data_IF_405851386491
#
_entry.id   IF_405851386491
#
_cell.length_a   1.000
_cell.length_b   1.000
_cell.length_c   1.000
_cell.angle_alpha   90.00
_cell.angle_beta   90.00
_cell.angle_gamma   90.00
#
_symmetry.space_group_name_H-M   'P 1'
#
loop_
_entity.id
_entity.type
_entity.pdbx_description
1 polymer ?
#
# COMPACT_ATOMS: atom_id res chain seq x y z
N UNK A 1 -24.06 33.88 -11.70
CA UNK A 1 -23.62 33.25 -10.80
C UNK A 1 -23.39 34.37 -9.97
N UNK A 2 -24.10 34.32 -8.99
CA UNK A 2 -23.81 35.26 -7.83
C UNK A 2 -22.86 35.09 -6.70
N UNK A 3 -22.09 36.40 -6.79
CA UNK A 3 -20.91 36.23 -5.53
C UNK A 3 -21.46 35.21 -4.26
N UNK A 4 -22.44 36.00 -3.67
CA UNK A 4 -22.99 35.11 -2.45
C UNK A 4 -23.12 33.61 -2.37
N UNK A 5 -23.88 33.07 -3.82
CA UNK A 5 -23.55 31.62 -3.78
C UNK A 5 -22.39 31.25 -3.86
N UNK A 6 -21.28 31.63 -4.78
CA UNK A 6 -19.95 31.33 -4.23
C UNK A 6 -19.73 31.48 -3.17
N UNK A 7 -19.74 32.26 -2.05
CA UNK A 7 -19.09 32.12 -0.70
C UNK A 7 -19.74 31.12 -0.22
N UNK A 8 -21.10 31.15 -0.34
CA UNK A 8 -21.62 29.85 0.56
C UNK A 8 -21.21 29.15 0.30
N UNK A 9 -20.88 28.54 -1.30
CA UNK A 9 -20.17 27.17 -1.39
C UNK A 9 -18.81 26.65 -0.59
N UNK A 10 -17.81 27.71 -0.89
CA UNK A 10 -16.77 27.82 -0.23
C UNK A 10 -15.88 27.87 1.10
N UNK A 11 -17.43 28.55 1.90
CA UNK A 11 -17.35 28.20 2.93
C UNK A 11 -17.77 27.08 3.65
N UNK A 12 -18.60 26.30 3.16
CA UNK A 12 -19.04 24.60 3.23
C UNK A 12 -17.95 23.77 3.03
N UNK A 13 -17.14 24.56 2.14
CA UNK A 13 -15.84 23.11 1.48
C UNK A 13 -15.19 22.88 2.39
N UNK A 14 -14.73 21.17 2.55
CA UNK A 14 -13.61 21.09 3.19
C UNK A 14 -12.52 20.46 2.26
N UNK A 15 -11.21 21.31 2.22
CA UNK A 15 -10.12 20.52 1.19
C UNK A 15 -10.24 19.39 1.43
N UNK A 16 -9.89 18.36 0.30
CA UNK A 16 -9.51 17.36 0.19
C UNK A 16 -8.41 17.02 -1.14
N UNK A 17 -7.73 15.79 -1.30
CA UNK A 17 -6.87 15.47 -2.45
C UNK A 17 -7.70 15.79 -3.32
N UNK A 18 -7.31 16.92 -4.47
CA UNK A 18 -7.67 16.58 -5.56
C UNK A 18 -7.85 15.51 -6.58
N UNK A 19 -8.96 15.03 -6.99
CA UNK A 19 -9.00 14.02 -8.01
C UNK A 19 -9.33 12.93 -6.88
N UNK A 20 -9.45 12.86 -5.77
CA UNK A 20 -9.29 11.73 -4.80
C UNK A 20 -10.73 10.24 -4.98
N UNK A 21 -11.61 10.87 -5.44
CA UNK A 21 -13.37 10.44 -6.07
C UNK A 21 -12.61 9.27 -6.70
N UNK A 22 -11.50 9.83 -7.77
CA UNK A 22 -11.15 8.83 -8.95
C UNK A 22 -10.33 7.78 -8.84
N UNK A 23 -9.21 8.35 -7.26
CA UNK A 23 -8.80 7.00 -7.25
C UNK A 23 -8.80 5.37 -6.49
N UNK A 24 -8.75 4.67 -7.11
CA UNK A 24 -9.01 3.08 -6.07
C UNK A 24 -7.93 3.20 -5.00
N UNK A 25 -9.00 2.73 -4.26
CA UNK A 25 -8.44 2.97 -2.16
C UNK A 25 -8.37 1.37 -2.06
N UNK A 26 -7.33 1.23 -1.53
CA UNK A 26 -6.72 0.07 -0.76
C UNK A 26 -6.21 0.13 0.55
N UNK A 27 -6.78 -0.80 1.62
CA UNK A 27 -6.27 -0.91 2.93
C UNK A 27 -5.37 -2.13 2.93
N UNK A 28 -4.26 -2.47 3.41
CA UNK A 28 -3.40 -3.01 3.31
C UNK A 28 -2.85 -3.07 5.21
N UNK A 29 -2.54 -4.12 5.81
CA UNK A 29 -2.65 -4.51 7.56
C UNK A 29 -0.76 -4.75 7.23
N UNK A 30 0.14 -4.35 7.94
CA UNK A 30 1.29 -4.86 8.31
C UNK A 30 1.19 -5.76 9.78
N UNK A 31 1.33 -7.30 9.53
CA UNK A 31 0.83 -7.93 10.40
C UNK A 31 2.18 -8.37 11.24
N UNK A 32 2.34 -8.27 12.81
CA UNK A 32 3.23 -8.64 13.52
C UNK A 32 2.79 -9.54 14.38
N UNK A 33 4.12 -10.23 14.89
CA UNK A 33 3.51 -11.92 15.43
C UNK A 33 4.60 -11.75 16.78
N UNK A 34 4.41 -12.33 17.50
CA UNK A 34 5.23 -12.53 18.30
C UNK A 34 6.09 -13.98 18.48
N UNK A 35 7.38 -14.39 18.46
CA UNK A 35 7.70 -16.07 17.63
C UNK A 35 8.94 -15.76 18.41
N UNK A 36 9.50 -16.80 19.75
CA UNK A 36 10.46 -17.21 20.35
C UNK A 36 11.12 -15.81 21.25
N UNK A 37 10.17 -15.50 21.60
CA UNK A 37 10.40 -13.79 22.41
C UNK A 37 10.60 -12.61 22.03
N UNK A 38 10.88 -12.76 20.37
CA UNK A 38 10.55 -11.85 19.70
C UNK A 38 9.69 -11.36 18.26
N UNK A 39 9.72 -9.76 18.40
CA UNK A 39 8.57 -9.68 17.25
C UNK A 39 9.11 -9.86 15.35
N UNK A 40 8.17 -10.50 15.08
CA UNK A 40 8.16 -10.46 13.55
C UNK A 40 7.31 -10.25 12.73
N UNK A 41 7.44 -9.77 11.65
CA UNK A 41 6.86 -9.10 10.48
C UNK A 41 6.38 -10.21 9.49
N UNK A 42 5.09 -10.70 9.61
CA UNK A 42 4.32 -11.34 8.70
C UNK A 42 4.06 -10.94 6.93
N UNK A 43 4.42 -11.79 6.25
CA UNK A 43 4.38 -11.44 4.57
C UNK A 43 3.29 -13.06 4.34
N UNK A 44 2.86 -12.39 3.30
CA UNK A 44 2.35 -13.49 2.34
C UNK A 44 3.36 -13.30 0.57
N UNK A 45 2.83 -14.75 0.09
CA UNK A 45 3.55 -14.47 -1.07
C UNK A 45 1.61 -14.88 -1.78
N UNK A 46 1.68 -14.17 -2.65
CA UNK A 46 0.11 -14.33 -3.71
C UNK A 46 -0.05 -15.55 -4.38
N UNK A 47 -1.11 -15.73 -4.79
CA UNK A 47 -1.31 -17.06 -5.20
C UNK A 47 -0.86 -17.33 -6.70
N UNK A 48 -0.24 -18.45 -7.49
CA UNK A 48 -0.07 -18.39 -8.03
C UNK A 48 -0.86 -18.77 -9.71
N UNK A 49 -2.26 -18.98 -9.13
CA UNK A 49 -3.49 -18.71 -9.70
C UNK A 49 -3.89 -17.16 -10.05
N UNK A 50 -3.60 -15.89 -9.39
CA UNK A 50 -3.68 -14.91 -9.89
C UNK A 50 -3.48 -14.10 -10.68
N UNK A 51 -4.59 -13.32 -11.17
CA UNK A 51 -4.34 -12.81 -12.74
C UNK A 51 -3.11 -11.72 -12.48
N UNK A 52 -2.89 -11.07 -11.21
CA UNK A 52 -2.49 -9.70 -11.06
C UNK A 52 -1.24 -10.16 -9.90
N UNK A 53 0.29 -9.94 -10.58
CA UNK A 53 1.53 -10.27 -9.62
C UNK A 53 1.20 -11.26 -9.00
N UNK A 54 1.45 -12.52 -9.55
CA UNK A 54 1.52 -14.11 -8.87
C UNK A 54 2.75 -13.93 -8.34
N UNK A 55 3.06 -14.66 -7.07
CA UNK A 55 3.90 -15.11 -6.42
C UNK A 55 4.61 -14.03 -6.13
N UNK A 56 4.23 -12.36 -5.99
CA UNK A 56 5.08 -11.53 -5.32
C UNK A 56 4.30 -11.22 -3.72
N UNK A 57 5.44 -11.40 -3.40
CA UNK A 57 5.43 -10.64 -1.73
C UNK A 57 4.74 -9.84 -1.41
N UNK A 58 3.64 -9.34 -0.44
CA UNK A 58 2.81 -8.63 0.10
C UNK A 58 2.46 -8.66 1.35
N UNK A 59 2.11 -7.50 2.25
CA UNK A 59 1.10 -7.29 3.42
C UNK A 59 0.05 -7.52 2.87
N UNK A 60 -0.96 -8.65 3.47
CA UNK A 60 -2.39 -8.93 3.20
C UNK A 60 -3.29 -7.89 3.59
N UNK A 61 -3.95 -7.70 2.32
CA UNK A 61 -4.69 -6.81 2.05
C UNK A 61 -5.54 -6.31 0.76
N UNK A 62 -6.72 -5.35 0.47
CA UNK A 62 -7.01 -5.40 -0.60
C UNK A 62 -7.98 -4.14 -1.09
N UNK A 63 -8.99 -3.64 -1.95
CA UNK A 63 -9.84 -2.96 -2.54
C UNK A 63 -10.64 -2.54 -1.36
N UNK A 64 -10.95 -1.06 -0.81
CA UNK A 64 -11.59 -0.96 0.07
C UNK A 64 -13.24 -1.17 -0.30
N UNK A 65 -14.38 -2.03 0.00
CA UNK A 65 -15.49 -1.96 -0.22
C UNK A 65 -16.55 -1.24 0.37
N UNK A 66 -17.48 -0.54 -0.55
CA UNK A 66 -19.07 0.57 0.13
C UNK A 66 -19.31 0.18 1.05
N UNK A 67 -19.13 -1.19 1.67
CA UNK A 67 -19.71 -1.96 2.82
C UNK A 67 -19.07 -1.54 3.89
N UNK A 68 -17.94 -1.46 3.78
CA UNK A 68 -16.62 -1.55 4.46
C UNK A 68 -17.28 0.09 5.56
N UNK A 69 -16.90 0.22 6.68
CA UNK A 69 -17.06 0.99 7.78
C UNK A 69 -16.32 2.08 7.75
N UNK A 70 -15.04 1.94 7.27
CA UNK A 70 -13.81 2.64 7.36
C UNK A 70 -12.14 1.46 6.61
N UNK A 71 -11.26 2.09 6.85
CA UNK A 71 -10.22 1.94 5.47
C UNK A 71 -9.11 0.82 6.65
N UNK A 72 -9.55 1.00 7.33
CA UNK A 72 -9.08 -0.10 8.92
C UNK A 72 -10.47 -1.12 8.76
N UNK A 73 -11.45 -1.64 8.91
CA UNK A 73 -12.27 -2.58 8.58
C UNK A 73 -11.74 -3.08 6.96
N UNK A 74 -11.53 -2.38 6.18
CA UNK A 74 -11.49 -3.11 5.29
C UNK A 74 -9.87 -3.97 4.94
N UNK A 75 -8.92 -3.71 6.09
CA UNK A 75 -7.59 -4.28 5.91
C UNK A 75 -8.24 -5.11 6.94
N UNK A 76 -8.76 -5.41 8.31
CA UNK A 76 -9.37 -6.27 9.18
C UNK A 76 -9.98 -7.23 8.11
N UNK A 77 -10.80 -6.95 7.24
CA UNK A 77 -11.10 -8.26 6.92
C UNK A 77 -10.70 -8.70 5.43
N UNK A 78 -10.09 -7.97 4.92
CA UNK A 78 -8.78 -9.22 3.84
C UNK A 78 -7.59 -9.44 4.74
N UNK A 79 -7.24 -9.18 5.68
CA UNK A 79 -6.34 -9.93 6.36
C UNK A 79 -6.87 -11.25 7.01
N UNK A 80 -8.41 -11.11 7.49
CA UNK A 80 -8.68 -12.12 7.69
C UNK A 80 -9.29 -13.54 6.99
N UNK A 81 -10.12 -12.77 5.52
CA UNK A 81 -10.09 -13.74 4.58
C UNK A 81 -8.93 -14.05 3.76
N UNK A 82 -7.70 -13.40 3.52
CA UNK A 82 -6.42 -14.50 3.13
C UNK A 82 -5.79 -14.85 4.13
N UNK A 83 -5.52 -14.34 5.36
CA UNK A 83 -4.91 -15.42 6.70
C UNK A 83 -5.87 -16.41 7.31
N UNK A 84 -7.19 -16.36 6.64
CA UNK A 84 -8.53 -17.96 7.54
C UNK A 84 -7.87 -17.44 8.92
N UNK A 85 -7.71 -16.57 9.29
CA UNK A 85 -7.99 -16.24 10.81
C UNK A 85 -9.24 -15.36 11.29
N UNK A 86 -9.72 -15.49 12.19
CA UNK A 86 -10.71 -14.77 13.01
C UNK A 86 -10.64 -13.09 13.31
N UNK A 87 -11.14 -11.85 13.23
CA UNK A 87 -11.06 -10.87 13.81
C UNK A 87 -10.61 -10.78 15.35
N UNK A 88 -11.13 -11.89 16.35
CA UNK A 88 -10.36 -11.75 17.60
C UNK A 88 -8.74 -12.16 17.74
N UNK A 89 -8.27 -12.71 16.71
CA UNK A 89 -6.90 -12.92 16.44
C UNK A 89 -6.29 -11.37 16.47
N UNK A 90 -6.57 -10.69 15.58
CA UNK A 90 -5.86 -9.20 15.25
C UNK A 90 -6.26 -8.42 16.51
N UNK A 91 -5.37 -7.11 16.84
CA UNK A 91 -5.85 -6.32 17.58
C UNK A 91 -4.54 -5.22 17.79
N UNK A 92 -4.92 -4.31 18.66
CA UNK A 92 -3.37 -3.20 18.35
C UNK A 92 -3.37 -2.39 16.73
N UNK A 93 -4.49 -2.55 16.39
CA UNK A 93 -4.60 -2.05 14.79
C UNK A 93 -4.75 -0.27 14.82
N UNK A 94 -3.01 0.02 14.70
CA UNK A 94 -2.89 1.90 14.13
C UNK A 94 -2.78 1.77 12.91
N UNK A 95 -3.07 3.14 12.70
CA UNK A 95 -2.23 3.36 10.73
C UNK A 95 -1.08 4.49 10.87
N UNK A 96 -0.71 3.86 9.64
CA UNK A 96 0.81 4.44 9.03
C UNK A 96 0.34 5.42 8.25
N UNK A 97 0.94 5.79 7.76
CA UNK A 97 1.31 7.46 6.52
C UNK A 97 0.54 6.56 5.69
N UNK A 98 -0.41 6.90 5.02
CA UNK A 98 -1.34 6.41 3.52
C UNK A 98 -0.26 7.12 2.45
N UNK A 99 -0.35 6.70 1.08
CA UNK A 99 0.44 6.80 0.08
C UNK A 99 -0.27 6.85 -0.91
N UNK A 100 -0.57 7.67 -1.61
CA UNK A 100 -0.99 8.20 -3.27
C UNK A 100 0.00 7.68 -4.02
N UNK A 101 -0.21 6.84 -5.19
CA UNK A 101 0.51 6.44 -5.88
C UNK A 101 0.11 7.36 -7.24
N UNK A 102 1.06 7.41 -8.28
CA UNK A 102 1.16 8.35 -9.71
C UNK A 102 -0.23 7.68 -10.41
N UNK A 103 -0.66 6.28 -10.16
CA UNK A 103 -1.19 5.47 -11.37
C UNK A 103 -2.48 5.46 -10.58
N UNK A 104 -3.32 6.66 -9.74
CA UNK A 104 -4.45 6.79 -9.70
C UNK A 104 -4.92 5.83 -8.06
N UNK A 105 -3.94 5.25 -7.66
CA UNK A 105 -4.23 4.59 -6.09
C UNK A 105 -3.94 5.56 -4.70
N UNK A 106 -4.69 4.77 -3.78
CA UNK A 106 -4.73 5.50 -2.38
C UNK A 106 -4.61 4.09 -1.44
N UNK A 107 -3.63 4.06 -0.66
CA UNK A 107 -2.99 2.93 0.14
C UNK A 107 -3.20 3.83 1.13
N UNK A 108 -4.17 2.90 2.42
CA UNK A 108 -4.05 3.20 3.54
C UNK A 108 -3.37 2.23 4.22
N UNK A 109 -2.14 1.71 4.96
CA UNK A 109 -1.47 0.86 5.59
C UNK A 109 -1.99 1.40 6.93
N UNK A 110 -2.08 -0.46 7.78
CA UNK A 110 -1.97 -0.25 9.14
C UNK A 110 -0.91 -1.07 9.68
N UNK A 111 -0.63 -0.88 10.97
CA UNK A 111 0.25 -2.06 11.53
C UNK A 111 -0.59 -2.70 12.58
N UNK A 112 -1.04 -4.05 12.87
CA UNK A 112 -1.59 -4.75 14.40
C UNK A 112 -0.74 -6.28 14.49
N UNK A 113 -1.47 -6.42 15.39
CA UNK A 113 -0.67 -7.71 16.11
C UNK A 113 -1.57 -8.79 15.94
N UNK A 114 -1.02 -9.84 15.48
CA UNK A 114 -2.19 -11.82 15.28
C UNK A 114 -1.17 -11.87 16.57
N UNK A 115 -2.44 -12.37 17.28
CA UNK A 115 -2.14 -13.26 18.56
C UNK A 115 -1.92 -14.95 18.67
N UNK A 116 -3.02 -15.46 17.91
CA UNK A 116 -2.65 -16.80 17.57
C UNK A 116 -1.91 -17.41 16.05
N UNK A 117 -0.51 -16.63 16.01
CA UNK A 117 -0.39 -17.44 14.34
C UNK A 117 -0.38 -18.89 14.36
N UNK A 118 -1.36 -19.71 15.63
CA UNK A 118 -1.03 -21.04 15.23
C UNK A 118 -2.02 -21.10 14.14
N UNK A 119 -2.89 -20.16 14.59
CA UNK A 119 -4.62 -20.34 13.61
C UNK A 119 -4.69 -20.23 12.11
N UNK A 120 -3.48 -19.54 11.61
CA UNK A 120 -3.46 -19.32 10.13
C UNK A 120 -3.24 -20.03 9.43
N UNK A 121 -4.60 -19.87 8.47
CA UNK A 121 -4.90 -20.95 7.55
C UNK A 121 -5.53 -20.69 6.44
N UNK A 122 -3.89 -19.98 5.38
CA UNK A 122 -3.93 -19.28 4.09
C UNK A 122 -5.07 -19.56 2.89
N UNK A 123 -6.05 -18.57 2.64
CA UNK A 123 -6.77 -19.30 1.85
C UNK A 123 -5.97 -19.16 0.22
N UNK A 124 -6.27 -20.72 -0.15
CA UNK A 124 -5.18 -20.86 -1.14
C UNK A 124 -5.06 -20.33 -2.52
N UNK A 125 -6.29 -19.58 -2.92
CA UNK A 125 -7.01 -18.79 -3.60
C UNK A 125 -5.91 -17.55 -4.29
N UNK A 126 -5.44 -16.91 -3.06
CA UNK A 126 -5.43 -15.68 -3.03
C UNK A 126 -3.80 -16.12 -2.47
N UNK A 127 -3.49 -16.85 -1.56
CA UNK A 127 -1.91 -16.69 -0.46
C UNK A 127 -1.43 -18.10 -0.99
N UNK A 128 -0.35 -18.12 -1.69
CA UNK A 128 0.41 -19.42 -1.54
C UNK A 128 1.47 -19.79 -1.10
N UNK A 129 1.92 -18.72 0.11
CA UNK A 129 2.99 -19.26 1.29
C UNK A 129 2.74 -18.21 2.13
N UNK A 130 2.87 -18.22 3.52
CA UNK A 130 2.97 -17.22 4.69
C UNK A 130 3.83 -17.48 5.31
N UNK A 131 5.13 -16.08 5.43
CA UNK A 131 6.51 -16.62 6.10
C UNK A 131 6.70 -15.00 6.95
N UNK A 132 7.72 -15.46 7.83
CA UNK A 132 7.64 -14.38 8.93
C UNK A 132 9.71 -13.67 9.06
N UNK A 133 9.59 -12.35 9.07
CA UNK A 133 10.95 -11.87 8.87
C UNK A 133 10.81 -11.28 10.68
N UNK A 134 12.40 -11.67 11.79
CA UNK A 134 12.24 -10.68 12.33
C UNK A 134 12.50 -9.36 12.27
N UNK A 135 11.53 -9.08 12.96
CA UNK A 135 11.37 -7.26 13.05
C UNK A 135 12.79 -6.69 13.12
N UNK A 136 14.08 -6.78 14.04
CA UNK A 136 15.02 -6.37 14.17
C UNK A 136 16.09 -6.25 13.38
N UNK A 137 15.57 -7.46 12.01
CA UNK A 137 16.46 -7.75 10.35
C UNK A 137 16.40 -6.20 9.85
N UNK A 138 15.33 -5.45 10.00
CA UNK A 138 14.91 -4.26 9.11
C UNK A 138 14.84 -3.03 9.94
N UNK A 139 15.30 -2.73 10.99
CA UNK A 139 16.05 -1.97 11.76
C UNK A 139 17.26 -2.00 11.46
N UNK A 140 17.85 -2.82 11.56
CA UNK A 140 19.62 -2.80 11.19
C UNK A 140 19.75 -2.81 10.01
N UNK A 141 18.91 -3.12 8.93
CA UNK A 141 19.32 -3.34 7.52
C UNK A 141 18.79 -2.22 6.67
N UNK A 142 19.14 -1.41 6.11
CA UNK A 142 18.52 -0.43 5.20
C UNK A 142 17.94 -1.16 4.12
N UNK A 143 17.04 -0.68 3.04
CA UNK A 143 16.84 -1.11 1.44
C UNK A 143 17.95 -0.45 0.94
N UNK A 144 17.83 -1.38 -0.29
CA UNK A 144 18.49 -1.05 -1.24
C UNK A 144 17.75 -0.23 -2.09
N UNK A 145 17.87 0.84 -2.64
CA UNK A 145 17.13 1.65 -3.33
C UNK A 145 17.45 2.06 -4.77
N UNK A 146 16.65 1.75 -5.99
CA UNK A 146 16.69 1.83 -7.13
C UNK A 146 15.86 2.88 -7.58
N UNK A 147 16.52 3.53 -8.59
CA UNK A 147 15.39 4.50 -9.48
C UNK A 147 14.68 3.99 -10.83
N UNK A 148 13.49 4.30 -11.15
CA UNK A 148 12.95 4.18 -11.81
C UNK A 148 12.09 5.15 -13.07
N UNK A 149 12.54 5.12 -13.79
CA UNK A 149 12.05 6.66 -14.69
C UNK A 149 11.10 6.36 -15.38
N UNK A 150 9.97 7.35 -15.49
CA UNK A 150 8.47 7.67 -16.23
C UNK A 150 8.29 8.16 -17.17
N UNK A 151 8.51 7.59 -18.43
CA UNK A 151 8.58 9.01 -19.61
C UNK A 151 7.27 9.39 -20.38
N UNK A 152 6.62 10.38 -20.58
CA UNK A 152 5.69 10.84 -20.39
C UNK A 152 5.42 10.96 -22.04
N UNK A 153 4.25 10.17 -22.73
CA UNK A 153 4.34 9.81 -23.89
C UNK A 153 2.47 10.48 -23.96
N UNK A 154 2.45 11.40 -24.71
CA UNK A 154 1.28 11.77 -24.55
C UNK A 154 0.74 10.89 -26.15
N UNK A 155 -0.88 10.80 -26.36
CA UNK A 155 -1.89 10.20 -27.25
C UNK A 155 -1.53 10.63 -28.82
N UNK A 156 -1.86 9.57 -29.05
CA UNK A 156 -2.04 10.28 -30.91
C UNK A 156 -2.54 11.47 -31.14
N UNK A 157 -3.72 11.66 -30.68
CA UNK A 157 -4.80 12.86 -30.65
C UNK A 157 -4.61 13.61 -30.10
N UNK A 158 -3.76 13.81 -28.86
CA UNK A 158 -3.08 14.98 -27.88
C UNK A 158 -2.99 16.57 -28.65
N UNK A 159 -3.74 17.40 -28.35
CA UNK A 159 -3.90 18.72 -28.94
C UNK A 159 -2.53 19.80 -28.69
N UNK A 160 -1.72 19.61 -29.46
CA UNK A 160 0.20 20.10 -29.27
C UNK A 160 -0.12 21.41 -29.36
N UNK A 161 -0.73 21.97 -30.39
CA UNK A 161 -1.22 23.28 -30.87
C UNK A 161 -1.84 24.28 -29.85
N UNK A 162 -2.95 23.64 -29.15
CA UNK A 162 -3.69 24.44 -27.58
C UNK A 162 -2.22 24.82 -26.37
N UNK A 163 -0.87 23.93 -26.50
CA UNK A 163 0.35 24.18 -25.42
C UNK A 163 1.15 25.29 -26.31
N UNK A 164 2.05 26.11 -25.22
CA UNK A 164 3.13 26.56 -25.34
C UNK A 164 4.01 25.59 -25.64
N UNK A 165 4.57 25.80 -26.27
CA UNK A 165 6.17 24.69 -27.29
C UNK A 165 5.57 23.67 -28.29
N UNK A 166 4.38 23.48 -28.22
CA UNK A 166 3.38 22.62 -29.01
C UNK A 166 4.52 21.11 -29.03
N UNK A 167 4.15 20.84 -30.33
CA UNK A 167 5.29 19.07 -30.09
C UNK A 167 6.78 19.33 -29.97
N UNK A 168 7.04 20.09 -29.65
CA UNK A 168 8.56 20.39 -29.17
C UNK A 168 8.64 20.82 -27.19
N UNK A 169 7.55 20.82 -26.63
CA UNK A 169 7.12 20.60 -25.31
C UNK A 169 7.86 19.58 -24.60
N UNK A 170 8.72 20.06 -23.57
CA UNK A 170 9.55 19.17 -23.24
C UNK A 170 8.98 18.78 -21.21
N UNK A 171 8.62 17.86 -21.81
CA UNK A 171 7.82 17.00 -20.63
C UNK A 171 9.37 16.59 -19.56
N UNK A 172 9.14 16.58 -18.52
CA UNK A 172 10.18 16.51 -17.53
C UNK A 172 9.83 14.95 -16.98
N UNK A 173 10.93 14.05 -17.24
CA UNK A 173 10.49 12.68 -16.80
C UNK A 173 10.59 12.79 -15.65
N UNK A 174 10.04 11.64 -14.94
CA UNK A 174 9.49 11.62 -13.25
C UNK A 174 10.62 10.02 -12.84
N UNK A 175 11.07 10.39 -11.68
CA UNK A 175 11.39 9.33 -11.18
C UNK A 175 11.44 8.68 -9.73
N UNK A 176 10.96 7.44 -9.87
CA UNK A 176 10.41 6.87 -8.49
C UNK A 176 11.59 5.80 -7.69
N UNK A 177 11.90 6.27 -6.87
CA UNK A 177 12.49 5.15 -5.96
C UNK A 177 12.04 4.02 -5.38
N UNK A 178 12.26 3.02 -5.98
CA UNK A 178 11.84 1.28 -5.69
C UNK A 178 13.04 0.88 -4.50
N UNK A 179 12.20 0.63 -3.56
CA UNK A 179 13.12 -0.43 -2.08
C UNK A 179 12.83 -1.49 -2.26
N UNK A 180 14.08 -2.42 -1.52
CA UNK A 180 14.46 -3.47 -1.42
C UNK A 180 15.14 -4.40 -0.87
N UNK A 181 14.05 -4.80 -0.19
CA UNK A 181 15.11 -5.60 1.04
C UNK A 181 15.13 -7.05 0.67
N UNK A 182 16.37 -7.72 1.31
CA UNK A 182 16.67 -9.01 0.73
C UNK A 182 16.83 -10.08 1.73
N UNK A 183 16.27 -10.72 2.33
CA UNK A 183 16.41 -12.20 3.62
C UNK A 183 16.45 -13.01 2.90
N UNK A 184 17.48 -13.85 3.21
CA UNK A 184 17.56 -15.92 2.38
C UNK A 184 17.20 -15.36 1.54
N UNK A 185 16.28 -16.15 0.69
CA UNK A 185 16.07 -16.51 -0.55
C UNK A 185 14.60 -15.18 -0.79
N UNK A 186 13.99 -14.76 -0.23
CA UNK A 186 12.54 -13.72 0.05
C UNK A 186 13.55 -12.01 -1.08
N UNK A 187 12.62 -11.86 -1.66
CA UNK A 187 12.89 -10.15 -1.51
C UNK A 187 11.23 -10.10 -1.94
N UNK A 188 11.38 -8.33 -0.91
CA UNK A 188 10.29 -7.37 -0.55
C UNK A 188 11.01 -6.24 -1.76
N UNK A 189 9.63 -6.23 -1.99
CA UNK A 189 10.34 -4.94 -2.84
C UNK A 189 8.92 -3.98 -3.13
N UNK A 190 9.32 -3.11 -3.91
CA UNK A 190 8.20 -2.11 -4.26
C UNK A 190 7.54 -1.53 -3.26
N UNK A 191 6.13 -1.22 -3.57
CA UNK A 191 5.15 -0.72 -2.50
C UNK A 191 4.75 -1.66 -0.94
N UNK A 192 5.22 -3.15 -0.88
CA UNK A 192 5.80 -4.02 0.06
C UNK A 192 6.30 -3.33 0.97
N UNK A 193 7.89 -3.42 0.42
CA UNK A 193 8.84 -2.75 1.19
C UNK A 193 9.00 -1.18 1.52
N UNK A 194 8.02 -0.19 0.48
CA UNK A 194 8.02 1.30 1.12
C UNK A 194 7.49 1.56 2.12
N UNK A 195 6.46 0.47 2.25
CA UNK A 195 5.20 0.77 3.56
C UNK A 195 5.93 0.15 4.28
N UNK A 196 6.64 -1.20 4.34
CA UNK A 196 7.57 -1.44 5.51
C UNK A 196 8.39 -0.56 6.49
N UNK A 197 9.55 0.18 4.85
CA UNK A 197 10.17 1.29 5.78
C UNK A 197 9.66 2.74 6.25
N UNK A 198 8.36 3.05 5.80
CA UNK A 198 7.56 3.80 6.52
C UNK A 198 7.57 3.49 8.09
N UNK A 199 6.98 2.06 8.52
CA UNK A 199 6.82 1.72 9.18
C UNK A 199 8.14 1.83 10.43
N UNK A 200 9.18 1.07 9.67
CA UNK A 200 10.36 1.23 10.78
C UNK A 200 10.96 2.39 10.72
N UNK A 201 10.70 3.24 10.08
CA UNK A 201 10.90 4.63 10.82
C UNK A 201 10.04 5.45 11.45
N UNK A 202 8.73 5.15 11.67
CA UNK A 202 7.80 5.64 12.69
C UNK A 202 8.61 5.11 14.05
N UNK A 203 8.93 3.65 14.07
CA UNK A 203 9.17 2.94 15.33
C UNK A 203 10.52 3.27 15.43
N UNK A 204 11.89 3.98 15.22
CA UNK A 204 12.83 4.28 15.09
C UNK A 204 12.95 5.35 15.78
N UNK A 205 12.03 6.87 15.49
CA UNK A 205 11.75 7.69 15.87
C UNK A 205 11.38 8.00 17.93
#
# INVERSE_FOLDING_TARGET
MEREWILTKLTAHTPDILGHKHFSKYAVLVPLIKKNNDIHVLFEVRSLQLKRQPGEICFPGGKIDPRDKDEKTAAIRETKEELGISEEDISEVYPLDYMISPFGMMIYPYVGFIHAPGNIQPNPSEVEEVFTIPLPYFSENNPEVYQVEFKIEPEENFPFELITGGKNYKWRPRVMEEYFFKYKDKVIWGLTARILSNFIEIIKE
#
